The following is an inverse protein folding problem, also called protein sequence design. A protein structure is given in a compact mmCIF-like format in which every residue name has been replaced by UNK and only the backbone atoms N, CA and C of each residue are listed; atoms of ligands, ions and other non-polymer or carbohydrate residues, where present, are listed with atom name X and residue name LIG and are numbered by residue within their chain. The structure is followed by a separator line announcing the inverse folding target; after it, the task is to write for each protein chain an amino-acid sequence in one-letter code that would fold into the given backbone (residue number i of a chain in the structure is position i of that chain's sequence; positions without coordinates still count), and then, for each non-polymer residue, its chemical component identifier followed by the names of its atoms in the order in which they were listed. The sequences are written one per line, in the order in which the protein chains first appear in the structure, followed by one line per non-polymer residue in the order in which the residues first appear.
data_IF_227820611921
#
_entry.id   IF_227820611921
#
_cell.length_a   1.000
_cell.length_b   1.000
_cell.length_c   1.000
_cell.angle_alpha   90.00
_cell.angle_beta   90.00
_cell.angle_gamma   90.00
#
_symmetry.space_group_name_H-M   'P 1'
#
loop_
_entity.id
_entity.type
_entity.pdbx_description
1 polymer ?
#
# COMPACT_ATOMS: atom_id res chain seq x y z
N UNK A 1 18.16 12.90 -26.61
CA UNK A 1 16.99 13.08 -24.94
C UNK A 1 18.45 12.95 -23.99
N UNK A 2 18.44 13.63 -22.87
CA UNK A 2 19.50 13.46 -21.45
C UNK A 2 18.60 12.34 -20.82
N UNK A 3 19.45 11.73 -20.34
CA UNK A 3 19.13 10.63 -19.08
C UNK A 3 18.48 11.03 -17.86
N UNK A 4 18.35 12.35 -18.00
CA UNK A 4 17.98 12.97 -16.69
C UNK A 4 15.78 12.86 -17.13
N UNK A 5 15.52 13.17 -18.01
CA UNK A 5 14.30 13.08 -18.41
C UNK A 5 13.72 11.89 -18.28
N UNK A 6 14.15 10.71 -18.84
CA UNK A 6 14.22 9.18 -18.87
C UNK A 6 13.62 8.89 -17.61
N UNK A 7 14.34 9.26 -16.38
CA UNK A 7 14.45 8.99 -14.96
C UNK A 7 13.27 9.47 -14.82
N UNK A 8 12.90 11.26 -14.69
CA UNK A 8 11.72 11.87 -15.09
C UNK A 8 10.61 11.07 -15.32
N UNK A 9 10.00 10.39 -16.12
CA UNK A 9 9.49 9.88 -16.46
C UNK A 9 9.20 8.28 -15.60
N UNK A 10 9.73 7.65 -16.16
CA UNK A 10 9.98 6.57 -15.17
C UNK A 10 9.72 6.46 -13.41
N UNK A 11 10.22 7.74 -12.78
CA UNK A 11 9.74 7.63 -11.89
C UNK A 11 8.52 8.35 -11.55
N UNK A 12 7.86 9.51 -12.39
CA UNK A 12 6.14 9.40 -12.20
C UNK A 12 5.25 8.18 -12.54
N UNK A 13 5.80 7.32 -13.36
CA UNK A 13 4.79 6.32 -13.47
C UNK A 13 4.46 5.79 -11.83
N UNK A 14 6.09 5.87 -11.31
CA UNK A 14 5.40 4.57 -9.98
C UNK A 14 5.03 5.78 -8.50
N UNK A 15 5.42 7.23 -9.06
CA UNK A 15 4.34 8.28 -8.38
C UNK A 15 3.16 9.05 -8.79
N UNK A 16 2.68 8.17 -9.73
CA UNK A 16 1.37 8.65 -10.03
C UNK A 16 0.23 8.60 -8.66
N UNK A 17 -0.55 9.75 -8.95
CA UNK A 17 -1.81 10.13 -8.03
C UNK A 17 -2.86 8.49 -7.69
N UNK A 18 -2.96 8.26 -9.17
CA UNK A 18 -3.62 6.63 -9.24
C UNK A 18 -3.22 5.79 -8.26
N UNK A 19 -2.19 5.37 -8.36
CA UNK A 19 -1.08 4.51 -7.87
C UNK A 19 -1.00 4.65 -6.15
N UNK A 20 -0.80 6.04 -5.48
CA UNK A 20 -0.95 6.66 -3.90
C UNK A 20 -2.16 6.12 -3.87
N UNK A 21 -3.22 6.70 -4.28
CA UNK A 21 -4.59 6.36 -3.98
C UNK A 21 -5.14 4.77 -4.27
N UNK A 22 -4.53 3.79 -4.79
CA UNK A 22 -4.80 3.25 -4.83
C UNK A 22 -4.20 2.11 -3.96
N UNK A 23 -3.08 2.15 -3.43
CA UNK A 23 -1.92 1.71 -2.81
C UNK A 23 -2.69 1.98 -1.05
N UNK A 24 -3.22 3.34 -1.06
CA UNK A 24 -3.53 3.71 0.52
C UNK A 24 -4.81 3.17 0.29
N UNK A 25 -6.09 2.74 -0.31
CA UNK A 25 -7.22 1.95 -0.13
C UNK A 25 -6.71 1.06 -0.06
N UNK A 26 -5.93 0.01 -0.24
CA UNK A 26 -5.46 -1.30 -0.32
C UNK A 26 -5.07 -1.48 1.42
N UNK A 27 -3.93 -0.67 2.01
CA UNK A 27 -3.64 -0.70 3.15
C UNK A 27 -4.34 -0.50 3.81
N UNK A 28 -5.43 0.96 4.11
CA UNK A 28 -6.76 0.80 4.66
C UNK A 28 -7.59 -0.23 4.79
N UNK A 29 -8.15 -1.06 4.04
CA UNK A 29 -8.43 -2.25 3.96
C UNK A 29 -7.83 -3.61 4.70
N UNK A 30 -6.58 -3.71 4.63
CA UNK A 30 -5.55 -4.10 5.47
C UNK A 30 -5.31 -3.66 7.17
N UNK A 31 -5.51 -2.65 7.11
CA UNK A 31 -6.00 -2.22 8.68
C UNK A 31 -7.08 -2.37 9.46
N UNK A 32 -8.13 -2.26 8.62
CA UNK A 32 -9.69 -2.92 8.65
C UNK A 32 -9.71 -4.81 9.69
N UNK A 33 -9.01 -5.13 8.59
CA UNK A 33 -8.83 -6.98 8.08
C UNK A 33 -8.35 -6.91 9.63
N UNK A 34 -6.90 -6.12 10.35
CA UNK A 34 -6.56 -6.69 11.24
C UNK A 34 -7.32 -6.20 12.59
N UNK A 35 -7.99 -5.29 12.60
CA UNK A 35 -8.92 -4.62 13.59
C UNK A 35 -9.91 -5.82 13.89
N UNK A 36 -10.41 -6.35 12.83
CA UNK A 36 -11.63 -7.00 13.07
C UNK A 36 -10.58 -8.44 13.50
N UNK A 37 -9.69 -9.12 12.71
CA UNK A 37 -9.70 -10.04 13.46
C UNK A 37 -8.75 -10.57 14.92
N UNK A 38 -8.49 -8.47 15.31
CA UNK A 38 -8.27 -8.62 16.71
C UNK A 38 -9.71 -9.13 17.49
N UNK A 39 -10.42 -8.22 17.12
CA UNK A 39 -12.28 -8.10 17.80
C UNK A 39 -12.29 -9.68 18.01
N UNK A 40 -12.29 -10.39 16.55
CA UNK A 40 -12.65 -12.12 16.65
C UNK A 40 -11.81 -13.01 17.23
N UNK A 41 -10.81 -12.51 17.22
CA UNK A 41 -9.38 -13.52 17.55
C UNK A 41 -9.17 -13.22 18.89
N UNK A 42 -8.91 -12.25 19.16
CA UNK A 42 -7.54 -11.54 20.32
C UNK A 42 -6.17 -11.32 19.90
N UNK A 43 -6.12 -11.42 18.82
CA UNK A 43 -4.65 -11.46 18.06
C UNK A 43 -4.94 -11.02 16.83
N UNK A 44 -3.79 -10.47 16.47
CA UNK A 44 -3.96 -8.78 15.81
C UNK A 44 -3.22 -9.96 14.37
N UNK A 45 -2.41 -10.91 14.26
CA UNK A 45 -2.50 -11.95 13.38
C UNK A 45 -2.07 -13.19 14.06
N UNK A 46 -3.57 -13.93 13.48
CA UNK A 46 -3.38 -15.65 14.21
C UNK A 46 -2.75 -16.64 13.32
N UNK A 47 -1.96 -17.06 14.19
CA UNK A 47 -0.94 -17.90 13.89
C UNK A 47 0.56 -17.03 13.38
N UNK A 48 0.69 -16.18 13.36
CA UNK A 48 2.17 -15.87 13.36
C UNK A 48 2.34 -15.50 14.77
N UNK A 49 3.80 -16.04 15.02
CA UNK A 49 4.35 -15.79 16.79
C UNK A 49 5.11 -15.06 17.03
#
# INVERSE_FOLDING_TARGET
MPISDFLKETINDCMTNKAESLNGRIAMVGILALMVTYLATGDIIPGVF
#
